data_IF_197166553978
#
_entry.id   IF_197166553978
#
_cell.length_a   1.000
_cell.length_b   1.000
_cell.length_c   1.000
_cell.angle_alpha   90.00
_cell.angle_beta   90.00
_cell.angle_gamma   90.00
#
_symmetry.space_group_name_H-M   'P 1'
#
loop_
_entity.id
_entity.type
_entity.pdbx_description
1 polymer ?
#
# COMPACT_ATOMS: atom_id res chain seq x y z
N UNK A 1 15.81 -28.86 1.52
CA UNK A 1 15.18 -27.50 1.96
C UNK A 1 16.84 -26.62 1.86
N UNK A 2 16.98 -26.13 0.64
CA UNK A 2 17.79 -24.90 0.23
C UNK A 2 18.24 -24.48 1.66
N UNK A 3 19.38 -24.09 1.74
CA UNK A 3 20.39 -22.84 2.59
C UNK A 3 20.69 -21.67 2.18
N UNK A 4 20.13 -20.70 2.77
CA UNK A 4 20.26 -19.12 2.48
C UNK A 4 21.27 -18.83 3.37
N UNK A 5 21.68 -17.32 2.87
CA UNK A 5 21.88 -16.17 3.84
C UNK A 5 21.32 -15.21 3.31
N UNK A 6 21.06 -14.34 4.19
CA UNK A 6 20.26 -13.52 4.21
C UNK A 6 20.66 -12.06 5.20
N UNK A 7 21.32 -10.97 4.59
CA UNK A 7 22.07 -9.90 5.47
C UNK A 7 22.88 -10.52 6.64
N UNK A 8 23.66 -11.70 6.15
CA UNK A 8 24.44 -12.13 7.09
C UNK A 8 23.87 -13.41 8.45
N UNK A 9 22.56 -13.77 8.25
CA UNK A 9 21.65 -14.99 8.91
C UNK A 9 21.23 -16.12 7.78
N UNK A 10 21.68 -17.37 8.38
CA UNK A 10 21.62 -18.81 7.45
C UNK A 10 20.29 -18.62 7.90
N UNK A 11 19.73 -19.44 6.16
CA UNK A 11 17.77 -20.05 6.92
C UNK A 11 17.80 -21.29 5.80
N UNK A 12 16.95 -22.07 6.43
CA UNK A 12 16.67 -23.20 5.19
C UNK A 12 14.75 -23.43 5.33
N UNK A 13 14.37 -22.99 3.93
CA UNK A 13 13.56 -22.55 3.13
C UNK A 13 13.18 -24.04 2.77
N UNK A 14 11.76 -24.45 2.29
CA UNK A 14 11.39 -25.68 1.56
C UNK A 14 11.44 -24.80 0.09
N UNK A 15 11.79 -26.55 -0.32
CA UNK A 15 11.90 -25.97 -2.30
C UNK A 15 10.80 -25.05 -2.89
N UNK A 16 11.43 -24.06 -3.50
CA UNK A 16 10.30 -23.45 -4.64
C UNK A 16 9.92 -21.85 -3.47
N UNK A 17 10.21 -21.88 -2.60
CA UNK A 17 9.84 -20.50 -1.77
C UNK A 17 11.21 -19.31 -2.61
N UNK A 18 10.53 -18.25 -2.59
CA UNK A 18 11.08 -17.25 -2.70
C UNK A 18 11.81 -16.46 -2.18
N UNK A 19 13.10 -15.39 -2.15
CA UNK A 19 13.23 -14.60 -1.34
C UNK A 19 13.00 -13.58 -0.68
N UNK A 20 11.42 -13.67 -1.03
CA UNK A 20 10.94 -12.41 -0.29
C UNK A 20 10.47 -12.95 1.07
N UNK A 21 9.73 -14.36 0.71
CA UNK A 21 9.47 -15.46 2.00
C UNK A 21 10.46 -15.83 2.70
N UNK A 22 11.49 -16.47 2.05
CA UNK A 22 12.67 -16.18 3.20
C UNK A 22 12.80 -15.46 3.80
N UNK A 23 12.94 -14.10 3.21
CA UNK A 23 13.07 -12.75 4.31
C UNK A 23 11.94 -12.68 5.72
N UNK A 24 10.95 -12.71 4.70
CA UNK A 24 9.71 -12.51 6.18
C UNK A 24 9.96 -13.72 7.02
N UNK A 25 10.57 -15.17 6.90
CA UNK A 25 10.96 -15.96 7.83
C UNK A 25 12.01 -15.46 9.22
N UNK A 26 12.65 -14.30 8.62
CA UNK A 26 13.71 -14.13 9.35
C UNK A 26 13.36 -12.62 10.11
N UNK A 27 11.90 -12.10 9.80
CA UNK A 27 11.50 -10.95 10.15
C UNK A 27 12.41 -9.64 9.42
N UNK A 28 12.73 -10.01 8.29
CA UNK A 28 13.51 -8.81 7.21
C UNK A 28 12.63 -8.73 6.70
N UNK A 29 11.79 -7.35 6.56
CA UNK A 29 11.34 -6.84 5.97
C UNK A 29 11.42 -6.18 4.26
N UNK A 30 10.88 -6.26 3.70
CA UNK A 30 11.92 -6.02 2.25
C UNK A 30 10.45 -5.29 1.40
N UNK A 31 10.50 -4.08 0.86
CA UNK A 31 9.68 -3.18 0.19
C UNK A 31 9.09 -4.19 -0.64
N UNK A 32 7.30 -3.86 -0.75
CA UNK A 32 6.79 -4.22 -1.81
C UNK A 32 5.55 -3.31 -2.41
N UNK A 33 5.13 -2.80 -3.59
CA UNK A 33 4.32 -2.82 -4.27
C UNK A 33 3.14 -4.04 -4.68
N UNK A 34 3.53 -4.71 -5.37
CA UNK A 34 2.78 -5.84 -6.34
C UNK A 34 2.36 -6.85 -5.70
N UNK A 35 3.66 -7.39 -4.52
CA UNK A 35 3.73 -8.82 -4.21
C UNK A 35 2.63 -8.62 -2.78
N UNK A 36 1.42 -9.41 -3.27
CA UNK A 36 0.81 -9.84 -2.33
C UNK A 36 0.84 -11.58 -1.72
N UNK A 37 0.91 -12.23 -0.47
CA UNK A 37 1.08 -13.37 -0.55
C UNK A 37 -0.27 -13.80 -0.55
N UNK A 38 -1.46 -13.39 -0.73
CA UNK A 38 -2.58 -14.52 -1.39
C UNK A 38 -2.70 -14.00 -2.92
N UNK A 39 -1.97 -13.41 -3.73
CA UNK A 39 -1.67 -13.25 -5.27
C UNK A 39 -0.79 -13.56 -5.90
N UNK A 40 -1.09 -14.08 -6.92
CA UNK A 40 0.02 -14.65 -8.24
C UNK A 40 1.22 -13.55 -7.87
N UNK A 41 2.23 -14.14 -8.64
CA UNK A 41 3.40 -12.98 -8.71
C UNK A 41 3.87 -12.52 -9.60
N UNK A 42 3.54 -10.95 -9.61
CA UNK A 42 3.65 -10.52 -11.44
C UNK A 42 5.11 -9.71 -11.05
N UNK A 43 5.83 -8.84 -10.47
CA UNK A 43 7.44 -8.24 -10.25
C UNK A 43 7.43 -7.16 -11.36
N UNK A 44 6.16 -6.13 -11.49
CA UNK A 44 6.63 -5.29 -12.47
C UNK A 44 6.66 -4.13 -11.51
N UNK A 45 6.54 -3.15 -9.74
CA UNK A 45 7.02 -2.75 -9.45
C UNK A 45 8.53 -2.54 -9.13
N UNK A 46 8.85 -3.28 -9.50
CA UNK A 46 10.35 -3.67 -9.09
C UNK A 46 10.88 -3.31 -7.66
N UNK A 47 10.23 -2.48 -6.49
CA UNK A 47 10.41 -2.16 -5.89
C UNK A 47 11.00 -3.00 -4.24
N UNK A 48 11.15 -4.14 -4.53
CA UNK A 48 11.55 -5.85 -3.67
C UNK A 48 12.84 -5.80 -4.38
N UNK A 49 13.90 -4.69 -5.06
CA UNK A 49 15.25 -5.23 -5.53
C UNK A 49 16.01 -5.43 -4.22
N UNK A 50 17.14 -6.70 -4.51
CA UNK A 50 18.02 -7.15 -3.62
C UNK A 50 19.11 -7.50 -4.22
N UNK A 51 20.40 -7.18 -3.15
CA UNK A 51 21.58 -7.79 -4.34
C UNK A 51 21.77 -9.52 -4.04
N UNK A 52 21.79 -10.09 -4.98
CA UNK A 52 22.42 -11.36 -5.00
C UNK A 52 23.66 -11.57 -5.51
N UNK A 53 25.07 -12.27 -4.40
CA UNK A 53 26.31 -12.60 -4.78
C UNK A 53 26.41 -13.20 -6.18
N UNK A 54 27.19 -13.23 -6.79
CA UNK A 54 27.45 -13.69 -7.78
C UNK A 54 26.30 -13.72 -9.05
N UNK A 55 25.65 -11.91 -9.05
CA UNK A 55 24.78 -12.30 -9.90
C UNK A 55 25.14 -10.56 -10.08
N UNK A 56 25.11 -9.81 -11.55
CA UNK A 56 25.53 -8.68 -11.84
C UNK A 56 24.51 -7.69 -11.38
N UNK A 57 23.10 -7.91 -11.94
CA UNK A 57 22.02 -7.30 -12.03
C UNK A 57 21.65 -7.69 -10.26
N UNK A 58 21.00 -6.31 -9.86
CA UNK A 58 19.82 -6.22 -8.93
C UNK A 58 18.84 -7.67 -9.30
N UNK A 59 18.34 -8.31 -8.34
CA UNK A 59 17.29 -9.44 -8.67
C UNK A 59 15.54 -9.17 -7.84
N UNK A 60 14.57 -9.36 -8.17
CA UNK A 60 12.96 -9.05 -7.29
C UNK A 60 13.29 -9.90 -6.61
N UNK A 61 13.04 -9.67 -5.29
CA UNK A 61 13.29 -10.95 -4.11
C UNK A 61 11.42 -11.30 -4.37
N UNK A 62 10.38 -11.02 -4.98
CA UNK A 62 9.29 -11.46 -4.83
C UNK A 62 9.05 -12.45 -5.95
N UNK A 63 9.85 -12.71 -6.91
CA UNK A 63 9.70 -14.02 -7.93
C UNK A 63 11.14 -14.40 -7.62
N UNK A 64 12.26 -14.55 -7.32
CA UNK A 64 13.99 -15.01 -7.24
C UNK A 64 13.74 -16.09 -6.26
N UNK A 65 13.55 -17.21 -7.24
CA UNK A 65 13.64 -18.54 -6.02
C UNK A 65 14.59 -18.96 -5.13
N UNK A 66 14.36 -19.24 -3.83
CA UNK A 66 16.11 -19.41 -3.30
C UNK A 66 16.47 -21.12 -3.93
N UNK A 67 17.87 -20.60 -3.78
CA UNK A 67 18.98 -21.76 -4.23
C UNK A 67 19.47 -22.19 -3.53
N UNK A 68 20.34 -23.41 -2.88
CA UNK A 68 21.49 -23.77 -1.99
C UNK A 68 22.61 -22.92 -2.25
N UNK A 69 23.10 -22.36 -0.95
CA UNK A 69 24.33 -21.27 -0.58
C UNK A 69 24.15 -19.52 -1.24
N UNK A 70 22.80 -19.50 -1.37
CA UNK A 70 22.39 -17.89 -1.89
C UNK A 70 23.09 -16.97 -1.02
N UNK A 71 23.64 -16.00 -1.20
CA UNK A 71 23.58 -14.87 -0.26
C UNK A 71 23.38 -13.63 -0.66
N UNK A 72 22.41 -12.99 0.26
CA UNK A 72 21.34 -11.90 -0.11
C UNK A 72 21.51 -10.64 0.63
N UNK A 73 22.01 -9.43 0.08
CA UNK A 73 22.07 -8.59 0.97
C UNK A 73 20.69 -7.68 0.62
N UNK A 74 20.00 -7.01 1.39
CA UNK A 74 19.14 -6.48 1.33
C UNK A 74 18.89 -5.14 1.65
N UNK A 75 20.01 -4.68 2.35
CA UNK A 75 21.11 -3.16 2.66
C UNK A 75 22.16 -2.28 2.32
N UNK A 76 22.51 -3.52 1.42
CA UNK A 76 23.51 -2.71 0.56
C UNK A 76 23.45 -1.18 -0.17
N UNK A 77 24.44 -0.33 -0.54
CA UNK A 77 24.53 0.75 -1.12
C UNK A 77 23.82 0.30 -2.38
N UNK A 78 24.17 -0.83 -3.01
CA UNK A 78 23.78 -1.28 -4.47
C UNK A 78 22.02 -1.15 -4.58
N UNK A 79 21.75 -1.91 -3.58
CA UNK A 79 20.30 -2.39 -3.29
C UNK A 79 19.27 -0.75 -2.66
N UNK A 80 20.11 -0.24 -2.13
CA UNK A 80 18.81 1.04 -1.68
C UNK A 80 19.24 1.95 -2.66
N UNK A 81 19.99 2.16 -3.26
CA UNK A 81 20.07 2.77 -4.71
C UNK A 81 18.95 2.12 -5.85
N UNK A 82 19.29 0.97 -6.05
CA UNK A 82 18.41 0.51 -6.57
C UNK A 82 16.59 0.90 -6.37
N UNK A 83 16.57 0.83 -5.67
CA UNK A 83 15.31 1.07 -4.63
C UNK A 83 15.03 2.33 -4.88
N UNK A 84 16.10 3.66 -4.75
CA UNK A 84 15.77 4.60 -4.82
C UNK A 84 15.51 5.07 -6.36
N UNK A 85 16.15 4.49 -7.59
CA UNK A 85 15.93 4.89 -8.83
C UNK A 85 14.41 4.28 -8.99
N UNK A 86 13.77 3.60 -8.76
CA UNK A 86 12.77 3.25 -8.38
C UNK A 86 11.26 3.96 -8.21
N UNK A 87 11.85 4.01 -6.84
CA UNK A 87 10.68 5.56 -6.47
C UNK A 87 10.47 6.41 -6.71
N UNK A 88 11.99 6.72 -8.11
CA UNK A 88 12.06 8.10 -8.97
C UNK A 88 10.90 7.67 -9.91
N UNK A 89 11.19 6.55 -10.70
CA UNK A 89 10.37 6.53 -12.13
C UNK A 89 8.57 6.34 -11.45
N UNK A 90 8.68 5.44 -10.19
CA UNK A 90 7.03 5.52 -10.07
C UNK A 90 6.68 7.06 -9.31
N UNK A 91 7.34 7.94 -9.05
CA UNK A 91 7.09 9.44 -8.84
C UNK A 91 7.29 10.33 -9.54
N UNK A 92 7.97 10.25 -10.89
CA UNK A 92 7.71 10.99 -11.87
C UNK A 92 6.64 11.38 -12.64
N UNK A 93 5.56 9.92 -12.53
CA UNK A 93 4.23 10.37 -13.18
C UNK A 93 3.54 10.68 -12.43
N UNK A 94 3.48 10.35 -10.59
CA UNK A 94 2.54 10.60 -9.57
C UNK A 94 2.26 11.77 -9.40
N UNK A 95 0.96 12.06 -9.29
CA UNK A 95 0.52 13.47 -8.92
C UNK A 95 0.92 13.99 -7.36
N UNK A 96 1.04 15.28 -6.73
CA UNK A 96 1.54 15.96 -5.51
C UNK A 96 -0.18 16.07 -5.21
N UNK A 97 -0.82 14.78 -4.99
CA UNK A 97 -1.85 14.87 -4.28
C UNK A 97 -2.37 14.62 -2.70
N UNK A 98 -0.90 14.41 -2.19
CA UNK A 98 -1.05 13.50 -0.73
C UNK A 98 -1.74 14.62 0.07
N UNK A 99 -1.95 15.87 0.18
CA UNK A 99 -2.81 16.77 1.43
C UNK A 99 -4.53 16.37 0.86
N UNK A 100 -4.37 15.69 -0.33
CA UNK A 100 -6.19 15.86 -0.47
C UNK A 100 -6.64 14.10 -0.69
N UNK A 101 -5.49 13.56 -0.47
CA UNK A 101 -5.30 11.53 -1.16
C UNK A 101 -5.81 11.04 0.28
N UNK A 102 -6.96 10.33 0.28
CA UNK A 102 -7.53 10.03 1.62
C UNK A 102 -6.51 8.69 2.18
N UNK A 103 -5.83 8.11 1.49
CA UNK A 103 -4.75 7.06 1.99
C UNK A 103 -3.37 7.76 2.89
N UNK A 104 -3.39 9.32 2.76
CA UNK A 104 -2.55 10.12 3.07
C UNK A 104 -1.85 9.82 5.14
N UNK A 105 -0.83 9.32 4.82
CA UNK A 105 -0.22 8.42 6.48
C UNK A 105 -0.72 7.08 6.64
N UNK A 106 -1.07 6.56 5.56
CA UNK A 106 -1.19 4.88 5.64
C UNK A 106 -0.79 4.61 4.45
N UNK A 107 -0.15 5.81 3.32
CA UNK A 107 -0.06 4.97 2.01
C UNK A 107 1.24 4.40 1.86
N UNK A 108 1.80 3.36 1.47
CA UNK A 108 3.16 2.25 1.22
C UNK A 108 4.02 3.43 0.17
N UNK A 109 3.49 4.08 -0.54
CA UNK A 109 4.11 4.94 -1.82
C UNK A 109 4.95 5.89 -0.58
N UNK A 110 4.30 6.50 0.08
CA UNK A 110 5.06 7.95 0.89
C UNK A 110 5.74 7.45 1.85
N UNK A 111 5.17 6.12 2.45
CA UNK A 111 5.99 5.88 3.55
C UNK A 111 7.79 5.20 2.89
N UNK A 112 7.51 4.30 2.01
CA UNK A 112 8.67 3.97 1.71
C UNK A 112 9.70 5.00 0.33
N UNK A 113 8.87 6.20 0.44
CA UNK A 113 9.62 7.44 -0.11
C UNK A 113 10.16 7.94 1.25
N UNK A 114 9.28 7.80 2.28
CA UNK A 114 10.57 8.51 3.92
C UNK A 114 11.34 7.96 4.06
N UNK A 115 11.52 6.04 4.00
CA UNK A 115 12.59 5.85 4.12
C UNK A 115 13.57 5.40 3.58
N UNK A 116 12.98 5.44 2.14
CA UNK A 116 14.49 4.83 1.30
C UNK A 116 14.61 6.28 -0.35
N UNK A 117 13.56 7.20 0.03
CA UNK A 117 13.74 7.88 -1.39
C UNK A 117 13.49 9.47 -0.76
N UNK A 118 14.36 9.58 -0.22
CA UNK A 118 14.53 11.13 0.36
C UNK A 118 15.65 11.72 -0.43
N UNK A 119 15.19 11.93 -1.69
CA UNK A 119 16.22 12.78 -2.65
C UNK A 119 15.82 13.61 -3.51
N UNK A 120 16.37 14.60 -4.16
CA UNK A 120 15.92 15.68 -4.80
C UNK A 120 15.41 15.56 -5.75
N UNK A 121 14.07 15.65 -6.16
CA UNK A 121 13.53 15.16 -7.55
C UNK A 121 14.52 15.94 -8.67
N UNK A 122 14.66 14.59 -9.57
CA UNK A 122 15.18 15.37 -10.98
C UNK A 122 14.31 15.49 -12.08
N UNK A 123 12.64 14.84 -11.84
CA UNK A 123 11.60 14.96 -12.85
C UNK A 123 11.31 16.29 -12.81
N UNK A 124 11.25 17.23 -13.88
CA UNK A 124 10.92 18.82 -14.08
C UNK A 124 10.11 18.91 -15.01
N UNK A 125 9.23 17.82 -15.86
CA UNK A 125 8.56 18.09 -17.20
C UNK A 125 7.12 17.97 -16.76
N UNK A 126 6.23 17.97 -17.58
CA UNK A 126 5.07 17.90 -17.33
C UNK A 126 4.34 16.36 -17.21
N UNK A 127 3.90 16.28 -15.72
CA UNK A 127 3.46 14.93 -15.53
C UNK A 127 2.36 14.43 -16.41
N UNK A 128 2.42 12.99 -16.76
CA UNK A 128 1.07 12.93 -17.69
C UNK A 128 -0.29 12.67 -17.02
N UNK A 129 -1.17 13.46 -17.66
CA UNK A 129 -2.42 13.88 -16.72
C UNK A 129 -3.75 12.42 -17.60
N UNK A 130 -3.75 12.12 -16.42
CA UNK A 130 -5.24 11.13 -16.15
C UNK A 130 -6.55 11.70 -15.81
N UNK A 131 -7.88 11.04 -15.57
CA UNK A 131 -9.09 10.65 -15.38
C UNK A 131 -8.77 10.56 -14.05
N UNK A 132 -9.78 11.79 -13.38
CA UNK A 132 -9.82 11.69 -11.64
C UNK A 132 -11.10 11.25 -11.52
N UNK A 133 -10.91 10.84 -10.36
CA UNK A 133 -12.41 10.77 -9.53
C UNK A 133 -13.50 9.96 -10.83
N UNK A 134 -13.27 8.90 -11.17
CA UNK A 134 -14.02 7.74 -12.14
C UNK A 134 -14.88 6.94 -11.28
N UNK A 135 -15.49 7.17 -11.54
CA UNK A 135 -16.68 5.88 -10.63
C UNK A 135 -16.60 4.43 -11.63
N UNK A 136 -16.14 3.09 -10.30
CA UNK A 136 -16.03 1.94 -11.34
C UNK A 136 -17.08 1.49 -10.93
N UNK A 137 -17.85 1.93 -9.96
CA UNK A 137 -19.32 1.06 -9.52
C UNK A 137 -19.46 2.01 -8.78
N UNK A 138 -20.81 0.98 -7.54
CA UNK A 138 -21.26 2.00 -6.66
C UNK A 138 -20.07 1.98 -5.28
N UNK A 139 -19.27 1.49 -5.15
CA UNK A 139 -18.25 0.89 -3.97
C UNK A 139 -17.47 1.83 -4.23
N UNK A 140 -16.54 1.83 -5.54
CA UNK A 140 -15.01 2.16 -5.56
C UNK A 140 -14.94 3.24 -6.38
N UNK A 141 -14.19 4.41 -6.07
CA UNK A 141 -14.07 5.26 -6.69
C UNK A 141 -12.81 5.44 -7.36
N UNK A 142 -11.94 5.22 -8.90
CA UNK A 142 -10.86 5.34 -9.37
C UNK A 142 -10.21 7.09 -9.73
N UNK A 143 -9.00 7.28 -8.99
CA UNK A 143 -8.11 8.15 -9.34
C UNK A 143 -6.97 7.69 -10.32
N UNK A 144 -6.96 8.21 -11.64
CA UNK A 144 -5.62 6.64 -12.40
C UNK A 144 -4.42 7.72 -12.58
N UNK A 145 -4.53 8.87 -12.12
CA UNK A 145 -3.15 9.37 -11.96
C UNK A 145 -2.23 9.00 -10.58
N UNK A 146 -3.22 8.55 -9.62
CA UNK A 146 -2.52 8.00 -8.23
C UNK A 146 -1.80 6.74 -8.57
N UNK A 147 -2.43 5.97 -9.39
CA UNK A 147 -2.09 4.53 -9.83
C UNK A 147 -1.00 4.05 -10.61
N UNK A 148 -0.41 3.20 -9.49
CA UNK A 148 1.37 3.17 -10.03
C UNK A 148 1.05 1.50 -10.94
N UNK A 149 0.52 1.10 -11.30
CA UNK A 149 -0.14 -0.10 -12.58
C UNK A 149 0.82 -1.14 -11.33
N UNK A 150 0.60 -1.57 -10.63
CA UNK A 150 1.39 -2.51 -9.80
C UNK A 150 -0.02 -3.91 -9.85
N UNK A 151 -1.00 -3.82 -10.83
CA UNK A 151 -2.17 -4.65 -10.87
C UNK A 151 -2.45 -5.73 -10.10
N UNK A 152 -2.33 -5.32 -8.45
CA UNK A 152 -3.26 -6.14 -7.55
C UNK A 152 -4.43 -6.40 -7.26
N UNK A 153 -5.35 -5.04 -8.26
CA UNK A 153 -6.65 -4.97 -7.88
C UNK A 153 -7.26 -5.83 -9.28
N UNK A 154 -6.11 -5.53 -10.63
CA UNK A 154 -6.51 -6.69 -11.85
C UNK A 154 -6.44 -8.17 -11.53
N UNK A 155 -5.59 -8.70 -10.67
CA UNK A 155 -5.06 -9.84 -10.32
C UNK A 155 -6.03 -10.40 -9.17
N UNK A 156 -6.58 -9.51 -8.05
CA UNK A 156 -8.12 -9.39 -7.23
C UNK A 156 -8.86 -9.94 -8.40
N UNK A 157 -9.40 -8.91 -8.78
CA UNK A 157 -10.92 -9.57 -9.57
C UNK A 157 -10.52 -11.06 -10.28
N UNK A 158 -9.84 -10.87 -11.00
CA UNK A 158 -9.38 -12.39 -12.12
C UNK A 158 -9.09 -13.37 -11.09
N UNK A 159 -8.21 -13.63 -9.87
CA UNK A 159 -8.04 -14.80 -9.28
C UNK A 159 -8.74 -14.72 -7.87
N UNK A 160 -9.17 -13.82 -7.47
CA UNK A 160 -10.02 -14.52 -5.78
C UNK A 160 -11.72 -14.21 -6.10
N UNK A 161 -12.03 -12.93 -6.50
CA UNK A 161 -13.52 -12.82 -7.34
C UNK A 161 -13.84 -13.68 -8.14
N UNK A 162 -12.96 -13.50 -9.46
CA UNK A 162 -12.99 -14.64 -10.76
C UNK A 162 -14.16 -14.14 -11.36
N UNK A 163 -13.97 -12.55 -11.09
CA UNK A 163 -15.21 -11.47 -12.07
C UNK A 163 -14.05 -11.05 -13.05
N UNK A 164 -13.33 -10.91 -12.90
CA UNK A 164 -12.50 -10.58 -14.04
C UNK A 164 -12.83 -8.70 -14.54
N UNK A 165 -13.60 -8.40 -14.15
CA UNK A 165 -14.37 -6.41 -14.30
C UNK A 165 -13.07 -5.12 -14.43
N UNK A 166 -12.09 -5.69 -13.79
CA UNK A 166 -11.00 -4.43 -14.09
C UNK A 166 -9.45 -5.23 -14.82
N UNK A 167 -9.14 -4.58 -15.73
CA UNK A 167 -8.01 -4.82 -16.90
C UNK A 167 -6.86 -3.58 -16.42
N UNK A 168 -6.30 -3.85 -17.24
CA UNK A 168 -5.03 -2.67 -17.70
C UNK A 168 -5.46 -2.19 -19.10
N UNK A 169 -5.62 -1.13 -19.38
CA UNK A 169 -5.59 -0.73 -21.26
C UNK A 169 -4.67 -0.15 -21.51
N UNK A 170 -4.06 0.60 -23.18
CA UNK A 170 -3.05 0.84 -23.22
C UNK A 170 -1.93 0.69 -22.97
N UNK A 171 -0.59 1.17 -23.47
CA UNK A 171 0.63 0.18 -22.90
C UNK A 171 1.14 1.68 -22.82
N UNK A 172 2.93 1.58 -22.09
CA UNK A 172 3.57 2.29 -21.59
C UNK A 172 3.58 3.30 -20.39
N UNK A 173 3.61 4.33 -20.40
CA UNK A 173 2.96 5.80 -19.39
C UNK A 173 1.69 6.72 -19.24
N UNK A 174 1.26 6.16 -20.56
CA UNK A 174 -0.52 5.78 -21.20
C UNK A 174 -0.95 4.54 -20.39
N UNK A 175 -0.52 3.75 -19.71
CA UNK A 175 -1.07 2.19 -19.56
C UNK A 175 -2.35 2.60 -17.99
N UNK A 176 -3.31 2.30 -18.29
CA UNK A 176 -4.51 3.06 -17.25
C UNK A 176 -5.62 1.64 -16.72
N UNK A 177 -5.70 1.59 -15.38
CA UNK A 177 -6.13 0.81 -14.99
C UNK A 177 -8.03 0.70 -15.05
N UNK A 178 -8.70 0.04 -15.43
CA UNK A 178 -10.20 0.79 -15.67
C UNK A 178 -11.27 -0.67 -15.91
N UNK A 179 -12.38 -0.82 -15.97
CA UNK A 179 -13.46 -1.91 -15.82
C UNK A 179 -13.49 -2.04 -17.69
N UNK A 180 -13.97 -3.27 -17.99
CA UNK A 180 -14.43 -3.54 -19.53
C UNK A 180 -15.55 -2.24 -19.94
N UNK A 181 -15.45 -2.09 -21.05
CA UNK A 181 -16.34 -1.19 -21.62
C UNK A 181 -18.04 -1.71 -21.43
N UNK A 182 -18.85 -1.04 -20.66
CA UNK A 182 -20.07 -1.82 -21.01
C UNK A 182 -20.26 -2.64 -19.25
N UNK A 183 -19.35 -3.06 -18.91
CA UNK A 183 -19.18 -3.78 -17.21
C UNK A 183 -19.01 -1.97 -16.02
N UNK A 184 -19.40 -2.85 -15.05
CA UNK A 184 -18.96 -1.54 -13.84
C UNK A 184 -18.85 -3.06 -12.60
N UNK A 185 -17.71 -2.17 -11.50
CA UNK A 185 -17.22 -3.46 -11.03
C UNK A 185 -18.02 -3.35 -9.56
N UNK A 186 -19.40 -4.53 -9.92
CA UNK A 186 -20.15 -4.80 -9.25
C UNK A 186 -20.10 -6.43 -8.27
N UNK A 187 -19.18 -6.95 -7.72
CA UNK A 187 -19.11 -7.85 -7.34
C UNK A 187 -18.85 -7.70 -5.84
N UNK A 188 -19.70 -8.97 -4.90
CA UNK A 188 -19.78 -8.54 -3.43
C UNK A 188 -18.42 -7.97 -2.58
N UNK A 189 -17.29 -8.32 -3.31
CA UNK A 189 -16.30 -8.18 -3.03
C UNK A 189 -15.25 -6.75 -3.43
N UNK A 190 -15.80 -6.38 -3.88
CA UNK A 190 -15.77 -4.95 -4.90
C UNK A 190 -14.89 -3.78 -3.58
N UNK A 191 -15.45 -4.00 -3.13
CA UNK A 191 -14.82 -2.84 -2.02
C UNK A 191 -13.05 -3.47 -1.52
N UNK A 192 -13.23 -4.32 -1.49
CA UNK A 192 -11.70 -5.16 -1.04
C UNK A 192 -10.68 -4.74 -1.93
N UNK A 193 -10.84 -4.15 -3.30
CA UNK A 193 -9.75 -3.78 -3.97
C UNK A 193 -9.17 -2.30 -3.66
N UNK A 194 -9.85 -1.55 -2.51
CA UNK A 194 -9.52 -0.18 -2.01
C UNK A 194 -8.24 -0.93 -0.89
N UNK A 195 -8.79 -1.40 0.18
CA UNK A 195 -7.61 -2.40 0.85
C UNK A 195 -6.35 -2.76 0.32
N UNK A 196 -6.41 -3.54 -0.76
CA UNK A 196 -5.09 -4.15 -1.45
C UNK A 196 -4.83 -3.32 -2.53
N UNK A 197 -5.18 -1.79 -2.43
CA UNK A 197 -4.50 -1.28 -3.09
C UNK A 197 -3.35 -0.08 -2.81
N UNK A 198 -1.47 -0.27 -2.58
CA UNK A 198 -0.91 0.30 -1.92
C UNK A 198 -1.16 1.89 -1.93
N UNK A 199 -1.69 2.33 -2.86
CA UNK A 199 -1.83 3.90 -3.26
C UNK A 199 -3.29 4.42 -3.20
N UNK A 200 -3.61 5.96 -2.71
CA UNK A 200 -4.34 6.10 -2.82
C UNK A 200 -5.53 6.10 -4.67
N UNK A 201 -5.25 5.67 -4.94
CA UNK A 201 -5.99 5.76 -6.47
C UNK A 201 -7.60 4.51 -6.63
N UNK A 202 -7.49 3.86 -5.43
CA UNK A 202 -8.80 3.32 -5.22
C UNK A 202 -9.38 3.84 -3.81
N UNK A 203 -10.48 4.16 -3.48
CA UNK A 203 -10.98 4.77 -2.72
C UNK A 203 -11.94 4.65 -2.47
N UNK A 204 -12.97 4.66 -1.43
CA UNK A 204 -14.34 4.27 -1.04
C UNK A 204 -14.84 5.43 -1.72
N UNK A 205 -16.30 5.02 -1.98
CA UNK A 205 -16.97 5.96 -2.93
C UNK A 205 -18.10 6.49 -1.39
N UNK A 206 -17.37 6.61 -0.80
CA UNK A 206 -18.46 7.80 0.90
C UNK A 206 -18.51 8.92 0.65
N UNK A 207 -19.63 9.64 0.74
CA UNK A 207 -19.90 10.76 0.34
C UNK A 207 -19.12 11.71 1.38
N UNK A 208 -18.02 12.62 0.83
CA UNK A 208 -16.71 13.02 0.70
C UNK A 208 -16.60 14.06 2.38
N UNK A 209 -17.86 14.61 2.62
CA UNK A 209 -18.47 15.55 3.89
C UNK A 209 -18.56 14.50 4.84
N UNK A 210 -18.57 13.10 5.20
CA UNK A 210 -19.09 12.53 6.09
C UNK A 210 -17.56 12.11 7.02
N UNK A 211 -16.31 11.57 6.38
CA UNK A 211 -14.92 11.51 6.93
C UNK A 211 -14.53 12.28 7.82
N UNK A 212 -14.34 13.94 7.23
CA UNK A 212 -14.08 15.28 7.92
C UNK A 212 -14.83 15.29 9.46
N UNK A 213 -15.84 14.58 9.97
CA UNK A 213 -16.86 14.98 10.54
C UNK A 213 -16.36 13.43 12.09
N UNK A 214 -16.03 11.99 11.32
CA UNK A 214 -15.81 11.16 11.89
C UNK A 214 -14.76 11.03 12.45
N UNK A 215 -13.37 11.05 12.11
CA UNK A 215 -12.13 11.32 12.24
C UNK A 215 -11.77 12.25 13.66
N UNK A 216 -12.46 12.96 13.91
CA UNK A 216 -13.13 13.92 15.08
C UNK A 216 -13.52 12.80 16.11
N UNK A 217 -14.13 11.85 15.97
CA UNK A 217 -15.08 11.33 16.82
C UNK A 217 -14.52 9.99 17.37
N UNK A 218 -13.40 8.99 16.39
CA UNK A 218 -12.54 8.46 16.66
C UNK A 218 -11.93 8.26 17.70
N UNK A 219 -11.15 9.58 18.57
CA UNK A 219 -10.35 9.68 19.40
C UNK A 219 -10.31 8.47 20.83
N UNK A 220 -11.38 8.61 21.34
CA UNK A 220 -11.74 7.94 22.85
C UNK A 220 -12.28 6.19 22.75
N UNK A 221 -12.03 5.77 21.31
CA UNK A 221 -12.62 4.42 21.33
C UNK A 221 -11.39 3.33 21.88
N UNK A 222 -10.21 3.61 21.14
CA UNK A 222 -8.82 3.07 21.43
C UNK A 222 -8.49 3.06 22.63
N UNK A 223 -8.83 4.42 23.77
CA UNK A 223 -8.35 3.87 24.98
C UNK A 223 -8.92 3.48 25.93
N UNK A 224 -10.10 3.43 25.51
CA UNK A 224 -11.32 1.70 26.07
C UNK A 224 -10.90 0.54 26.83
N UNK A 225 -10.27 0.41 25.72
CA UNK A 225 -9.28 -1.41 25.86
C UNK A 225 -8.35 -1.29 26.18
N UNK A 226 -7.46 -0.59 26.22
CA UNK A 226 -6.33 -0.44 27.04
C UNK A 226 -6.15 -0.09 29.22
N UNK A 227 -7.87 -0.01 29.30
CA UNK A 227 -7.77 0.14 30.68
C UNK A 227 -8.25 -0.58 31.84
N UNK A 228 -7.10 -0.56 32.66
CA UNK A 228 -7.08 -2.12 33.67
C UNK A 228 -8.86 -2.29 33.88
N UNK A 229 -8.63 -3.74 34.50
CA UNK A 229 -10.68 -4.07 35.29
C UNK A 229 -10.99 -3.04 36.30
N UNK A 230 -9.98 -2.65 36.79
CA UNK A 230 -10.37 -1.50 38.21
C UNK A 230 -10.96 -0.31 37.29
N UNK A 231 -10.89 0.56 36.54
CA UNK A 231 -11.32 1.57 35.80
C UNK A 231 -12.88 1.59 35.24
N UNK A 232 -12.89 -0.01 35.33
CA UNK A 232 -14.42 0.05 34.70
C UNK A 232 -15.59 0.47 35.26
N UNK A 233 -15.22 0.20 36.79
CA UNK A 233 -16.12 0.29 38.08
C UNK A 233 -16.67 1.86 37.87
N UNK A 234 -16.42 2.99 37.86
CA UNK A 234 -16.82 4.52 38.05
C UNK A 234 -17.53 5.17 36.93
N UNK A 235 -17.63 4.28 35.48
CA UNK A 235 -18.43 5.11 34.30
C UNK A 235 -19.49 3.96 33.93
N UNK A 236 -20.20 3.61 35.33
CA UNK A 236 -21.50 2.58 35.43
C UNK A 236 -22.59 4.14 35.66
N UNK A 237 -23.71 4.28 35.29
CA UNK A 237 -25.10 5.29 35.27
C UNK A 237 -24.89 6.55 35.21
N UNK A 238 -24.82 7.13 33.63
CA UNK A 238 -26.21 7.85 33.13
C UNK A 238 -26.28 8.28 31.77
N UNK A 239 -27.44 7.77 30.99
CA UNK A 239 -28.01 7.75 29.96
C UNK A 239 -28.73 9.05 30.15
N UNK A 240 -28.46 10.54 29.33
CA UNK A 240 -29.45 11.64 29.16
C UNK A 240 -28.90 12.46 28.24
N UNK A 241 -29.39 12.74 26.93
CA UNK A 241 -28.96 13.22 25.97
C UNK A 241 -28.95 14.81 26.58
N UNK A 242 -27.48 15.16 25.75
CA UNK A 242 -27.71 16.72 26.40
C UNK A 242 -26.84 17.44 25.34
N UNK A 243 -28.51 17.87 24.54
CA UNK A 243 -27.91 19.26 23.94
C UNK A 243 -27.71 20.58 25.15
N UNK A 244 -26.94 20.84 24.75
CA UNK A 244 -26.83 22.49 25.32
C UNK A 244 -24.93 22.74 25.77
N UNK A 245 -24.88 23.69 24.81
CA UNK A 245 -23.25 24.12 24.70
C UNK A 245 -23.12 24.83 26.47
N UNK A 246 -21.40 24.33 26.48
CA UNK A 246 -20.57 24.91 27.83
C UNK A 246 -19.75 26.18 26.88
N UNK A 247 -19.77 27.21 27.70
CA UNK A 247 -18.85 28.09 27.32
C UNK A 247 -17.96 28.12 28.13
N UNK A 248 -16.99 28.65 28.16
CA UNK A 248 -15.28 28.47 28.56
C UNK A 248 -15.62 29.48 29.40
N UNK A 249 -14.89 28.80 31.23
CA UNK A 249 -15.10 29.25 32.21
C UNK A 249 -13.40 30.20 32.29
N UNK A 250 -13.55 31.42 32.01
CA UNK A 250 -12.64 32.65 32.64
C UNK A 250 -11.69 32.07 33.74
N UNK A 251 -10.41 32.08 33.64
CA UNK A 251 -9.15 31.63 34.32
C UNK A 251 -9.20 33.30 35.13
N UNK A 252 -9.45 33.69 36.60
CA UNK A 252 -9.04 34.83 37.38
C UNK A 252 -8.51 33.99 38.66
N UNK A 253 -7.31 34.08 38.72
CA UNK A 253 -6.25 33.79 39.63
C UNK A 253 -6.22 33.11 41.16
#
# INVERSE_FOLDING_TARGET
>A
MPKLTIDGREISVPEGATVIQAAEKLGIFIPRYCYHPALSIAGNCRICLVDIEKTPKLQIACNTPVTEGMVVHTKNPKAEEGRRAVLEFLLANHPLDCPVCDQSGECDLQNFYLNFGLYNPRFKEQKVKKHKAVPLGPHVMLDQERCILCSRCVRFTDEITKTGELGIFNRGDHGEVGVFPGTTLENPYSANVVDICPVGALTERADRVQWLQSRVQYGPALRARQASPERRRSCGARQAPLQRGCEPMVVVR
#
